data_IF_411973548085
#
_entry.id   IF_411973548085
#
_cell.length_a   1.000
_cell.length_b   1.000
_cell.length_c   1.000
_cell.angle_alpha   90.00
_cell.angle_beta   90.00
_cell.angle_gamma   90.00
#
_symmetry.space_group_name_H-M   'P 1'
#
loop_
_entity.id
_entity.type
_entity.pdbx_description
1 polymer ?
#
# COMPACT_ATOMS: atom_id res chain seq x y z
N UNK A 1 3.71 37.20 -14.55
CA UNK A 1 2.78 36.17 -15.25
C UNK A 1 3.75 34.75 -15.66
N UNK A 2 5.24 35.36 -16.74
CA UNK A 2 6.17 33.91 -17.18
C UNK A 2 6.82 33.78 -15.71
N UNK A 3 7.18 34.49 -14.81
CA UNK A 3 7.79 34.10 -13.19
C UNK A 3 7.02 32.62 -12.83
N UNK A 4 5.36 32.96 -12.52
CA UNK A 4 4.58 32.59 -11.72
C UNK A 4 4.41 30.80 -12.44
N UNK A 5 4.43 30.72 -13.59
CA UNK A 5 4.41 29.75 -14.34
C UNK A 5 5.43 28.58 -14.60
N UNK A 6 6.58 29.79 -14.88
CA UNK A 6 7.93 28.80 -14.37
C UNK A 6 8.26 28.18 -12.75
N UNK A 7 7.98 28.92 -12.30
CA UNK A 7 7.81 28.50 -10.44
C UNK A 7 6.96 27.03 -10.64
N UNK A 8 5.82 27.47 -11.27
CA UNK A 8 4.47 26.47 -11.44
C UNK A 8 5.27 24.97 -11.80
N UNK A 9 6.17 24.65 -12.49
CA UNK A 9 6.67 24.31 -13.84
C UNK A 9 7.60 23.55 -12.46
N UNK A 10 8.89 24.51 -12.23
CA UNK A 10 9.38 23.98 -11.23
C UNK A 10 9.30 22.94 -10.34
N UNK A 11 8.25 23.41 -9.28
CA UNK A 11 7.38 23.00 -8.20
C UNK A 11 7.39 21.58 -8.77
N UNK A 12 6.05 21.26 -9.83
CA UNK A 12 5.80 20.04 -9.91
C UNK A 12 6.44 18.97 -10.74
N UNK A 13 8.16 19.65 -11.58
CA UNK A 13 9.37 18.80 -11.50
C UNK A 13 10.17 18.05 -10.26
N UNK A 14 9.86 18.90 -9.57
CA UNK A 14 10.23 18.71 -8.17
C UNK A 14 9.44 17.82 -7.49
N UNK A 15 7.92 17.87 -7.30
CA UNK A 15 6.78 17.05 -7.28
C UNK A 15 7.24 15.67 -7.85
N UNK A 16 7.72 15.44 -9.24
CA UNK A 16 7.85 14.40 -10.23
C UNK A 16 8.84 13.48 -9.46
N UNK A 17 9.93 14.36 -9.34
CA UNK A 17 10.83 13.83 -8.55
C UNK A 17 11.14 12.92 -7.62
N UNK A 18 10.23 13.91 -6.22
CA UNK A 18 9.76 12.96 -5.52
C UNK A 18 8.79 11.65 -5.38
N UNK A 19 8.00 11.91 -6.35
CA UNK A 19 7.31 10.24 -6.76
C UNK A 19 7.71 9.46 -7.29
N UNK A 20 8.74 10.01 -8.09
CA UNK A 20 9.76 8.79 -8.88
C UNK A 20 10.61 7.92 -7.63
N UNK A 21 11.22 8.92 -6.88
CA UNK A 21 12.03 7.82 -5.64
C UNK A 21 11.05 7.30 -4.70
N UNK A 22 9.43 7.59 -4.42
CA UNK A 22 8.61 7.43 -4.17
C UNK A 22 8.06 5.88 -4.51
N UNK A 23 8.01 5.71 -5.75
CA UNK A 23 7.85 4.79 -7.00
C UNK A 23 8.77 3.54 -6.93
N UNK A 24 10.22 4.17 -6.66
CA UNK A 24 11.36 3.11 -6.72
C UNK A 24 11.00 2.24 -5.20
N UNK A 25 11.01 3.30 -4.46
CA UNK A 25 10.67 2.38 -2.66
C UNK A 25 9.58 1.76 -3.04
N UNK A 26 8.27 2.12 -3.55
CA UNK A 26 7.58 1.25 -3.54
C UNK A 26 7.41 -0.15 -4.83
N UNK A 27 8.31 -0.10 -5.28
CA UNK A 27 8.77 -1.40 -6.37
C UNK A 27 9.49 -1.96 -5.18
N UNK A 28 11.03 -1.61 -4.47
CA UNK A 28 11.44 -1.85 -3.48
C UNK A 28 11.03 -2.72 -2.47
N UNK A 29 9.28 -2.26 -2.20
CA UNK A 29 8.31 -2.93 -0.63
C UNK A 29 7.50 -4.41 -1.34
N UNK A 30 7.79 -3.75 -2.60
CA UNK A 30 6.58 -5.27 -3.33
C UNK A 30 7.82 -6.37 -3.66
N UNK A 31 8.90 -6.44 -3.71
CA UNK A 31 9.77 -7.18 -3.88
C UNK A 31 10.50 -7.61 -2.00
N UNK A 32 10.10 -7.11 -1.37
CA UNK A 32 10.31 -7.49 0.78
C UNK A 32 9.19 -8.02 1.26
N UNK A 33 8.16 -7.60 0.55
CA UNK A 33 6.72 -7.92 1.05
C UNK A 33 6.84 -9.74 0.16
N UNK A 34 7.07 -9.68 -0.24
CA UNK A 34 6.83 -10.88 -1.54
C UNK A 34 8.09 -12.38 -0.61
N UNK A 35 9.58 -11.29 -0.35
CA UNK A 35 10.71 -12.66 0.37
C UNK A 35 10.10 -12.42 2.19
N UNK A 36 9.16 -11.92 2.38
CA UNK A 36 8.84 -11.74 3.59
C UNK A 36 9.87 -10.72 5.06
N UNK A 37 10.45 -10.13 4.26
CA UNK A 37 11.87 -9.12 4.75
C UNK A 37 11.31 -8.27 5.57
N UNK A 38 10.94 -8.39 6.76
CA UNK A 38 10.71 -7.05 7.82
C UNK A 38 11.23 -6.14 7.89
N UNK A 39 12.71 -6.35 8.31
CA UNK A 39 13.90 -5.34 8.46
C UNK A 39 13.90 -3.82 7.00
N UNK A 40 13.69 -5.17 6.01
CA UNK A 40 13.95 -3.99 4.99
C UNK A 40 12.39 -3.32 4.75
N UNK A 41 11.67 -3.85 4.88
CA UNK A 41 9.92 -3.16 5.13
C UNK A 41 10.19 -1.98 6.09
N UNK A 42 10.71 -2.17 7.21
CA UNK A 42 10.64 -0.93 8.48
C UNK A 42 11.50 0.29 7.78
N UNK A 43 12.79 -0.25 7.02
CA UNK A 43 13.69 0.62 6.25
C UNK A 43 13.18 1.35 4.92
N UNK A 44 12.31 0.60 4.36
CA UNK A 44 11.41 1.53 3.14
C UNK A 44 10.45 2.23 3.91
N UNK A 45 9.85 1.94 5.01
CA UNK A 45 8.41 2.63 5.77
C UNK A 45 8.97 4.11 6.17
N UNK A 46 10.11 4.03 7.04
CA UNK A 46 11.19 5.49 7.14
C UNK A 46 11.21 6.16 5.98
N UNK A 47 11.92 5.94 5.33
CA UNK A 47 12.27 6.77 3.62
C UNK A 47 10.84 6.92 3.26
N UNK A 48 9.65 6.10 2.75
CA UNK A 48 8.64 6.94 2.43
C UNK A 48 8.32 7.90 3.51
N UNK A 49 7.96 7.92 4.36
CA UNK A 49 7.61 8.93 5.40
C UNK A 49 8.34 9.90 5.09
N UNK A 50 9.55 10.45 4.95
CA UNK A 50 10.65 11.43 4.77
C UNK A 50 9.96 12.02 3.09
N UNK A 51 9.39 11.43 2.09
CA UNK A 51 9.33 11.57 0.80
C UNK A 51 7.30 12.17 1.10
N UNK A 52 7.13 11.45 2.00
CA UNK A 52 6.29 12.12 1.91
C UNK A 52 6.01 14.10 2.55
N UNK A 53 6.61 13.84 3.54
CA UNK A 53 6.76 14.93 4.14
C UNK A 53 7.38 16.24 3.05
N UNK A 54 7.93 15.52 2.23
CA UNK A 54 8.70 16.93 1.31
C UNK A 54 7.62 16.86 0.53
N UNK A 55 6.68 16.30 -0.16
CA UNK A 55 5.78 16.00 -1.07
C UNK A 55 4.86 16.86 -0.74
N UNK A 56 4.47 16.38 0.58
CA UNK A 56 3.14 17.72 1.50
C UNK A 56 3.43 19.03 1.41
N UNK A 57 4.98 19.32 1.53
CA UNK A 57 5.65 20.96 1.40
C UNK A 57 5.36 21.20 0.10
N UNK A 58 6.01 20.23 -0.79
CA UNK A 58 5.39 20.87 -2.23
C UNK A 58 4.37 20.87 -2.66
N UNK A 59 2.97 19.86 -2.38
CA UNK A 59 1.74 20.15 -2.87
C UNK A 59 1.63 21.85 -1.91
N UNK A 60 2.09 22.06 -1.38
CA UNK A 60 1.13 23.64 -0.43
C UNK A 60 2.01 24.64 -1.43
N UNK A 61 3.07 24.75 -1.51
CA UNK A 61 3.69 25.52 -2.17
C UNK A 61 3.18 25.61 -3.93
N UNK A 62 2.56 24.65 -4.67
CA UNK A 62 2.14 24.20 -5.57
C UNK A 62 0.87 25.38 -5.58
N UNK A 63 -0.13 24.50 -4.70
CA UNK A 63 -0.95 25.54 -4.47
C UNK A 63 -1.24 26.95 -4.13
N UNK A 64 -0.57 27.29 -3.62
CA UNK A 64 -0.15 28.95 -3.24
C UNK A 64 0.23 29.62 -4.64
N UNK A 65 1.07 28.79 -5.71
CA UNK A 65 1.29 29.13 -7.00
C UNK A 65 0.35 28.92 -8.08
N UNK A 66 -0.64 28.53 -7.56
CA UNK A 66 -2.15 28.06 -8.96
C UNK A 66 -3.20 29.05 -8.01
N UNK A 67 -3.23 29.73 -6.89
CA UNK A 67 -4.24 30.78 -6.24
C UNK A 67 -3.05 32.04 -6.88
N UNK A 68 -1.65 31.87 -6.80
CA UNK A 68 -1.50 33.47 -7.23
C UNK A 68 -1.61 33.74 -8.68
N UNK A 69 -1.68 32.32 -9.81
CA UNK A 69 -1.83 32.86 -10.65
C UNK A 69 -3.61 32.96 -11.16
N UNK A 70 -4.53 32.52 -10.35
CA UNK A 70 -5.73 32.35 -10.33
C UNK A 70 -6.42 33.72 -10.26
N UNK A 71 -5.73 34.64 -8.72
CA UNK A 71 -5.50 35.85 -8.75
C UNK A 71 -5.44 37.05 -9.90
N UNK A 72 -4.57 36.83 -10.60
CA UNK A 72 -4.17 37.15 -11.74
C UNK A 72 -4.81 36.99 -12.41
N UNK A 73 -5.16 35.93 -13.13
CA UNK A 73 -6.30 35.72 -14.04
C UNK A 73 -7.96 36.35 -13.65
N UNK A 74 -7.75 36.90 -12.63
CA UNK A 74 -9.09 36.85 -12.34
C UNK A 74 -10.33 35.77 -12.08
N UNK A 75 -9.66 34.65 -11.37
CA UNK A 75 -10.14 33.20 -11.56
C UNK A 75 -10.70 32.91 -10.34
N UNK A 76 -11.60 31.99 -9.80
CA UNK A 76 -11.71 30.87 -8.72
C UNK A 76 -10.70 30.19 -8.12
N UNK A 77 -9.60 30.63 -7.07
CA UNK A 77 -8.66 29.25 -7.45
C UNK A 77 -9.39 28.06 -6.66
N UNK A 78 -10.72 28.24 -5.91
CA UNK A 78 -10.95 27.01 -5.47
C UNK A 78 -11.84 25.93 -6.57
N UNK A 79 -12.16 26.22 -7.70
CA UNK A 79 -12.43 25.26 -8.88
C UNK A 79 -11.53 25.16 -10.33
N UNK A 80 -10.03 25.82 -10.23
CA UNK A 80 -8.77 26.11 -11.27
C UNK A 80 -8.28 24.36 -10.82
N UNK A 81 -7.95 23.65 -11.84
CA UNK A 81 -6.98 22.31 -11.99
C UNK A 81 -5.84 22.95 -12.86
N UNK A 82 -4.17 22.44 -12.68
CA UNK A 82 -3.55 23.05 -13.42
C UNK A 82 -3.73 22.56 -14.91
N UNK A 83 -4.77 21.82 -15.16
CA UNK A 83 -5.26 21.68 -16.58
C UNK A 83 -5.81 22.74 -17.06
N UNK A 84 -6.91 23.25 -16.46
CA UNK A 84 -7.43 24.59 -16.70
C UNK A 84 -6.41 25.49 -17.22
N UNK A 85 -5.18 25.43 -16.49
CA UNK A 85 -4.06 26.86 -16.68
C UNK A 85 -3.47 26.58 -18.12
N UNK A 86 -3.19 25.43 -17.98
CA UNK A 86 -2.56 24.13 -19.54
C UNK A 86 -3.73 25.44 -20.66
N UNK A 87 -4.46 24.91 -20.52
CA UNK A 87 -5.49 25.43 -21.65
C UNK A 87 -5.90 27.03 -21.70
N UNK A 88 -5.31 27.87 -20.69
CA UNK A 88 -5.63 29.29 -21.04
C UNK A 88 -4.07 29.65 -21.32
N UNK A 89 -2.75 28.96 -21.67
CA UNK A 89 -1.74 29.04 -21.84
C UNK A 89 -2.11 28.76 -23.89
N UNK A 90 -2.48 28.37 -24.11
CA UNK A 90 -2.55 27.95 -25.66
C UNK A 90 -2.11 29.04 -26.36
N UNK A 91 -1.87 30.14 -25.97
CA UNK A 91 -1.63 31.79 -26.77
C UNK A 91 0.51 31.97 -26.50
N UNK A 92 0.28 31.33 -25.95
CA UNK A 92 2.18 31.03 -25.40
C UNK A 92 2.29 29.66 -25.50
N UNK A 93 3.14 29.15 -26.51
CA UNK A 93 3.51 27.66 -27.29
C UNK A 93 4.66 27.23 -26.22
N UNK A 94 5.56 28.09 -26.12
CA UNK A 94 6.86 27.74 -24.99
C UNK A 94 5.98 27.58 -23.48
N UNK A 95 5.51 28.39 -22.94
CA UNK A 95 4.75 28.21 -21.92
C UNK A 95 3.77 26.57 -21.85
N UNK A 96 3.01 26.77 -22.76
CA UNK A 96 2.35 26.06 -22.66
C UNK A 96 2.71 24.54 -22.93
N UNK A 97 3.61 24.51 -23.74
CA UNK A 97 4.11 22.88 -24.06
C UNK A 97 5.11 22.28 -22.80
N UNK A 98 5.75 23.13 -22.03
CA UNK A 98 6.82 22.70 -20.63
C UNK A 98 5.77 22.70 -19.68
N UNK A 99 4.58 23.08 -19.22
CA UNK A 99 3.81 23.38 -18.32
C UNK A 99 3.18 21.70 -18.53
N UNK A 100 2.69 21.73 -19.92
CA UNK A 100 1.72 20.89 -20.01
C UNK A 100 2.62 19.14 -19.86
N UNK A 101 3.78 19.50 -20.59
CA UNK A 101 5.09 18.51 -20.34
C UNK A 101 4.88 17.89 -18.98
N UNK A 102 5.85 18.78 -18.21
CA UNK A 102 5.33 18.46 -16.80
C UNK A 102 4.40 17.86 -15.84
N UNK A 103 2.93 18.77 -16.09
CA UNK A 103 1.52 18.15 -15.97
C UNK A 103 1.29 16.40 -16.39
N UNK A 104 1.75 16.34 -17.42
CA UNK A 104 1.63 14.90 -18.07
C UNK A 104 2.35 13.85 -17.56
N UNK A 105 3.94 14.24 -16.91
CA UNK A 105 5.11 13.45 -16.21
C UNK A 105 4.75 13.28 -15.08
N UNK A 106 4.49 14.15 -14.27
CA UNK A 106 3.81 14.19 -12.87
C UNK A 106 2.19 13.07 -12.93
N UNK A 107 1.64 13.41 -13.86
CA UNK A 107 0.43 12.79 -13.46
C UNK A 107 0.33 10.66 -14.25
N UNK A 108 1.25 10.96 -14.80
CA UNK A 108 1.96 9.17 -15.11
C UNK A 108 2.12 8.54 -14.51
N UNK A 109 3.19 9.42 -13.43
CA UNK A 109 3.83 8.88 -12.29
C UNK A 109 2.67 8.58 -10.90
N UNK A 110 2.59 9.25 -10.73
CA UNK A 110 1.43 9.04 -9.39
C UNK A 110 0.63 8.10 -9.80
N UNK A 111 -0.14 8.02 -11.52
CA UNK A 111 -0.84 6.45 -11.70
C UNK A 111 -0.13 5.22 -11.54
N UNK A 112 1.21 5.69 -11.57
CA UNK A 112 2.51 4.33 -11.69
C UNK A 112 2.13 3.79 -9.70
N UNK A 113 2.64 4.56 -9.31
CA UNK A 113 2.76 5.00 -7.91
C UNK A 113 1.36 3.99 -7.05
N UNK A 114 0.25 4.65 -8.01
CA UNK A 114 -1.29 4.16 -7.21
C UNK A 114 -1.03 3.08 -7.74
N UNK A 115 -0.85 2.21 -8.62
CA UNK A 115 -1.19 1.07 -9.27
C UNK A 115 -0.17 -0.32 -8.18
N UNK A 116 1.43 0.27 -8.37
CA UNK A 116 2.00 -0.41 -7.33
C UNK A 116 1.53 -0.49 -6.00
N UNK A 117 1.38 0.96 -4.90
CA UNK A 117 0.73 0.81 -4.21
C UNK A 117 -0.34 -0.15 -4.13
N UNK A 118 -1.15 -0.17 -4.85
CA UNK A 118 -2.52 -1.18 -4.36
C UNK A 118 -2.17 -2.86 -4.71
N UNK A 119 -1.18 -2.70 -5.78
CA UNK A 119 -0.70 -4.62 -5.53
C UNK A 119 -0.02 -4.62 -4.16
N UNK A 120 0.87 -3.74 -3.98
CA UNK A 120 1.57 -3.98 -1.85
C UNK A 120 0.52 -4.02 -1.31
N UNK A 121 -0.68 -3.16 -1.19
CA UNK A 121 -2.00 -3.55 -0.74
C UNK A 121 -2.48 -5.15 -0.46
N UNK A 122 -2.47 -5.71 -1.88
CA UNK A 122 -3.08 -6.31 -1.68
C UNK A 122 -2.05 -7.75 -1.42
N UNK A 123 -0.99 -7.78 -1.72
CA UNK A 123 0.14 -8.87 -1.46
C UNK A 123 0.55 -8.81 0.20
N UNK A 124 0.18 -7.61 0.81
CA UNK A 124 0.13 -7.94 2.30
C UNK A 124 -1.08 -8.45 3.11
N UNK A 125 -2.06 -8.25 2.28
CA UNK A 125 -3.23 -8.46 2.66
C UNK A 125 -3.05 -10.41 2.85
N UNK A 126 -2.78 -11.00 1.39
CA UNK A 126 -2.50 -12.37 1.00
C UNK A 126 -1.67 -12.60 2.21
N UNK A 127 0.01 -11.82 2.00
CA UNK A 127 0.51 -12.67 2.92
C UNK A 127 0.23 -12.53 4.59
N UNK A 128 -0.78 -11.61 5.20
CA UNK A 128 -1.01 -11.67 6.41
C UNK A 128 -2.18 -12.93 6.70
N UNK A 129 -3.44 -13.04 5.62
CA UNK A 129 -4.07 -14.56 5.80
C UNK A 129 -3.69 -15.72 5.45
N UNK A 130 -2.22 -15.79 5.27
CA UNK A 130 -1.52 -16.91 5.19
C UNK A 130 -0.98 -17.32 6.40
N UNK A 131 -0.26 -16.11 7.22
CA UNK A 131 0.52 -16.16 7.92
C UNK A 131 -0.38 -16.36 9.24
N UNK A 132 -2.22 -15.84 9.37
CA UNK A 132 -2.98 -16.46 9.90
C UNK A 132 -3.65 -17.81 9.72
N UNK A 133 -3.55 -18.37 8.80
CA UNK A 133 -3.67 -19.92 8.44
C UNK A 133 -2.91 -21.03 8.96
N UNK A 134 -1.48 -20.06 8.61
CA UNK A 134 -0.24 -21.13 9.51
C UNK A 134 -0.14 -20.91 11.29
N UNK A 135 -0.17 -20.00 11.56
CA UNK A 135 -0.91 -20.01 13.17
C UNK A 135 -2.02 -20.74 13.78
N UNK A 136 -3.26 -20.79 13.09
CA UNK A 136 -3.98 -21.47 13.22
C UNK A 136 -3.36 -23.06 12.82
N UNK A 137 -2.92 -23.72 11.83
CA UNK A 137 -3.28 -24.67 11.55
C UNK A 137 -2.05 -25.28 12.84
N UNK A 138 -1.00 -24.68 13.06
CA UNK A 138 -0.09 -25.27 13.98
C UNK A 138 -0.89 -25.33 15.35
N UNK A 139 -1.30 -24.13 15.67
CA UNK A 139 -2.07 -24.19 17.01
C UNK A 139 -3.74 -25.58 17.37
N UNK A 140 -3.68 -26.07 16.08
CA UNK A 140 -4.70 -27.48 15.81
C UNK A 140 -4.07 -28.19 15.97
N UNK A 141 -2.31 -28.36 15.48
CA UNK A 141 -1.63 -29.74 15.51
C UNK A 141 -0.94 -29.66 16.56
N UNK A 142 -0.84 -29.01 17.19
CA UNK A 142 -0.72 -28.72 18.90
C UNK A 142 -1.43 -29.50 19.95
N UNK A 143 -2.98 -29.40 19.38
CA UNK A 143 -4.04 -29.72 20.26
C UNK A 143 -4.77 -30.60 19.71
N UNK A 144 -3.93 -31.81 18.88
CA UNK A 144 -4.37 -33.21 18.06
C UNK A 144 -4.08 -34.10 20.00
N UNK A 145 -5.30 -35.06 20.53
CA UNK A 145 -5.10 -35.83 21.88
C UNK A 145 -4.21 -36.57 21.36
N UNK A 146 -3.46 -37.05 21.93
CA UNK A 146 -2.47 -38.23 22.04
C UNK A 146 -3.52 -39.45 22.19
N UNK A 147 -4.10 -39.56 21.15
CA UNK A 147 -4.65 -40.56 21.34
C UNK A 147 -4.50 -41.99 20.11
N UNK A 148 -3.70 -42.18 20.63
CA UNK A 148 -3.70 -44.05 20.06
C UNK A 148 -2.62 -44.75 20.10
N UNK A 149 -2.07 -44.64 21.71
CA UNK A 149 -1.25 -45.77 22.36
C UNK A 149 -2.33 -47.25 22.03
N UNK A 150 -2.10 -48.18 20.78
CA UNK A 150 -2.72 -49.36 20.58
C UNK A 150 -1.97 -49.82 21.03
N UNK A 151 -1.34 -50.31 22.13
CA UNK A 151 -0.66 -51.04 23.17
C UNK A 151 -0.80 -52.44 22.23
N UNK A 152 -0.51 -52.70 21.78
CA UNK A 152 -0.38 -55.08 21.69
C UNK A 152 -0.71 -55.27 22.58
N UNK A 153 -1.53 -55.77 23.38
CA UNK A 153 -1.83 -56.68 24.25
C UNK A 153 -3.00 -58.10 24.21
N UNK A 154 -3.46 -58.59 23.59
CA UNK A 154 -3.91 -59.70 23.23
C UNK A 154 -2.95 -61.02 24.57
N UNK A 155 -3.47 -61.08 25.11
CA UNK A 155 -3.00 -62.35 25.50
C UNK A 155 -4.56 -62.92 26.43
N UNK A 156 -5.14 -64.15 26.07
CA UNK A 156 -6.20 -64.89 27.09
C UNK A 156 -6.09 -64.87 28.33
N UNK A 157 -6.96 -64.94 29.49
CA UNK A 157 -7.02 -66.12 30.08
C UNK A 157 -8.78 -66.08 30.70
N UNK A 158 -9.33 -66.98 30.46
CA UNK A 158 -10.68 -67.90 30.56
C UNK A 158 -11.02 -67.50 32.43
N UNK A 159 -12.76 -67.32 32.39
CA UNK A 159 -13.12 -68.11 33.70
C UNK A 159 -13.47 -66.99 34.83
N UNK A 160 -15.33 -66.85 34.33
CA UNK A 160 -16.01 -66.70 35.90
C UNK A 160 -17.09 -65.99 35.64
N UNK A 161 -18.40 -66.99 35.48
CA UNK A 161 -19.85 -66.69 35.77
C UNK A 161 -19.83 -66.09 36.85
N UNK A 162 -20.83 -65.16 36.78
CA UNK A 162 -21.94 -64.20 38.00
C UNK A 162 -22.73 -63.40 37.54
N UNK A 163 -23.88 -63.53 36.73
CA UNK A 163 -25.15 -63.65 37.16
C UNK A 163 -25.22 -61.93 37.45
N UNK A 164 -26.18 -61.52 36.59
CA UNK A 164 -27.84 -60.54 37.03
C UNK A 164 -27.11 -59.14 37.77
N UNK A 165 -27.99 -57.94 37.11
CA UNK A 165 -28.94 -57.55 37.49
C UNK A 165 -29.24 -56.42 36.47
N UNK A 166 -30.04 -56.23 35.99
CA UNK A 166 -31.15 -54.85 35.55
C UNK A 166 -31.93 -54.44 36.74
N UNK A 167 -31.50 -53.00 36.55
CA UNK A 167 -32.77 -52.26 36.70
C UNK A 167 -32.74 -50.87 35.85
N UNK A 168 -34.02 -50.76 35.40
CA UNK A 168 -34.21 -49.37 35.06
C UNK A 168 -35.07 -48.38 36.17
N UNK A 169 -34.67 -47.48 35.56
CA UNK A 169 -35.50 -46.05 36.16
C UNK A 169 -35.22 -44.91 36.52
N UNK A 170 -35.24 -43.70 36.27
CA UNK A 170 -35.94 -43.03 35.61
C UNK A 170 -35.21 -41.94 34.96
#
# INVERSE_FOLDING_TARGET
MASLIDSLINIMNDENRQYTELLDLSNNKTTAIVKGDVGQLQEIFGKEQKLIDILNRLEMERQSCVADICKILHLSAAEVKVSQIVRLLEKKQAEHDALEQSYLSLKKTVNQLTQVNDNNRLLLKETMNMIDFEINLAKNSSMSPQTANYGKGAYEETGGMGSTSFDARQ
#
